data_IF_467307634259
#
_entry.id   IF_467307634259
#
_cell.length_a   1.000
_cell.length_b   1.000
_cell.length_c   1.000
_cell.angle_alpha   90.00
_cell.angle_beta   90.00
_cell.angle_gamma   90.00
#
_symmetry.space_group_name_H-M   'P 1'
#
loop_
_entity.id
_entity.type
_entity.pdbx_description
1 polymer ?
#
# COMPACT_ATOMS: atom_id res chain seq x y z
N UNK A 1 30.29 -8.29 37.99
CA UNK A 1 30.25 -7.53 36.52
C UNK A 1 29.80 -8.56 35.52
N UNK A 2 28.81 -8.21 34.82
CA UNK A 2 27.69 -8.78 33.61
C UNK A 2 28.03 -7.81 33.34
N UNK A 3 28.55 -8.47 31.96
CA UNK A 3 28.51 -7.59 30.81
C UNK A 3 27.23 -7.30 29.54
N UNK A 4 26.30 -6.71 30.44
CA UNK A 4 25.13 -6.65 29.09
C UNK A 4 25.37 -6.61 27.74
N UNK A 5 25.36 -7.57 27.08
CA UNK A 5 25.40 -7.63 25.20
C UNK A 5 24.13 -6.91 24.47
N UNK A 6 24.30 -5.54 24.87
CA UNK A 6 22.92 -4.71 24.10
C UNK A 6 23.04 -5.51 22.28
N UNK A 7 21.84 -6.13 22.06
CA UNK A 7 21.63 -6.73 20.98
C UNK A 7 20.67 -5.60 19.97
N UNK A 8 22.19 -4.84 19.28
CA UNK A 8 22.04 -3.79 18.30
C UNK A 8 21.45 -4.44 16.78
N UNK A 9 19.52 -4.98 17.19
CA UNK A 9 18.75 -4.76 16.20
C UNK A 9 19.02 -3.99 14.88
N UNK A 10 20.13 -4.08 14.05
CA UNK A 10 20.49 -3.87 13.04
C UNK A 10 19.18 -3.23 12.47
N UNK A 11 18.72 -1.96 12.08
CA UNK A 11 17.31 -1.41 11.46
C UNK A 11 17.65 -1.64 10.14
N UNK A 12 16.87 -2.55 9.85
CA UNK A 12 16.90 -3.01 8.20
C UNK A 12 15.89 -2.06 7.49
N UNK A 13 15.87 -0.77 6.73
CA UNK A 13 15.37 -0.29 5.88
C UNK A 13 14.70 -1.06 5.35
N UNK A 14 13.00 -0.74 4.82
CA UNK A 14 12.24 -1.07 4.18
C UNK A 14 12.24 -1.20 2.89
N UNK A 15 12.10 -1.68 1.83
CA UNK A 15 12.98 -0.86 0.31
C UNK A 15 11.62 -0.33 -0.02
N UNK A 16 10.45 -0.02 0.67
CA UNK A 16 9.44 1.08 0.28
C UNK A 16 9.64 2.23 0.66
N UNK A 17 10.92 2.50 2.36
CA UNK A 17 11.20 4.15 2.90
C UNK A 17 9.78 4.71 3.30
N UNK A 18 10.30 5.63 2.69
CA UNK A 18 9.05 7.05 3.40
C UNK A 18 8.59 7.09 1.57
N UNK A 19 7.43 6.92 1.57
CA UNK A 19 6.24 6.85 0.40
C UNK A 19 5.35 8.04 0.55
N UNK A 20 5.32 8.63 -0.30
CA UNK A 20 3.94 9.88 -0.63
C UNK A 20 3.03 8.98 -1.22
N UNK A 21 1.26 8.95 -0.02
CA UNK A 21 0.96 8.43 -1.09
C UNK A 21 0.08 8.62 -2.11
N UNK A 22 -0.61 10.08 -1.85
CA UNK A 22 -1.81 10.94 -2.61
C UNK A 22 -0.73 12.66 -2.08
N UNK A 23 -1.16 13.51 -3.01
CA UNK A 23 -0.68 14.77 -3.03
C UNK A 23 -2.49 15.72 -3.24
N UNK A 24 -3.10 16.62 -2.40
CA UNK A 24 -4.12 17.12 -2.33
C UNK A 24 -3.53 18.47 -2.28
N UNK A 25 -4.61 19.19 -3.85
CA UNK A 25 -4.36 20.88 -4.05
C UNK A 25 -5.14 21.56 -3.32
N UNK A 26 -4.88 22.10 -2.36
CA UNK A 26 -5.58 23.49 -1.90
C UNK A 26 -5.36 25.16 -2.53
N UNK A 27 -6.59 25.28 -3.25
CA UNK A 27 -5.84 26.69 -3.85
C UNK A 27 -7.05 27.64 -2.78
N UNK A 28 -6.17 28.48 -1.80
CA UNK A 28 -7.10 29.44 -0.91
C UNK A 28 -6.89 30.74 -1.66
N UNK A 29 -8.10 31.41 -2.30
CA UNK A 29 -8.33 32.31 -2.72
C UNK A 29 -9.51 33.16 -3.43
N UNK A 30 -11.03 32.71 -2.84
CA UNK A 30 -12.01 32.88 -3.06
C UNK A 30 -12.29 34.06 -2.12
N UNK A 31 -11.80 35.29 -2.31
CA UNK A 31 -12.56 36.57 -1.71
C UNK A 31 -12.03 37.69 -2.43
N UNK A 32 -13.74 37.56 -2.97
CA UNK A 32 -13.98 38.83 -3.93
C UNK A 32 -13.53 39.77 -4.35
N UNK A 33 -12.52 40.68 -3.18
CA UNK A 33 -12.36 41.71 -2.70
C UNK A 33 -10.69 42.22 -2.44
N UNK A 34 -9.83 41.47 -2.13
CA UNK A 34 -8.42 41.58 -2.27
C UNK A 34 -7.86 41.11 -3.34
N UNK A 35 -7.00 42.19 -4.29
CA UNK A 35 -5.74 41.22 -5.15
C UNK A 35 -4.43 41.08 -3.82
N UNK A 36 -4.49 39.88 -3.58
CA UNK A 36 -3.29 39.33 -2.83
C UNK A 36 -2.74 37.88 -3.60
N UNK A 37 -1.55 37.82 -3.50
CA UNK A 37 -0.97 36.61 -4.12
C UNK A 37 -2.06 35.46 -3.91
N UNK A 38 -2.75 34.45 -4.86
CA UNK A 38 -3.04 33.27 -4.63
C UNK A 38 -2.04 32.32 -4.10
N UNK A 39 -2.44 32.18 -2.71
CA UNK A 39 -2.13 31.22 -1.82
C UNK A 39 -2.12 29.55 -2.23
N UNK A 40 -1.24 28.77 -2.68
CA UNK A 40 -1.26 27.84 -3.41
C UNK A 40 -0.88 26.79 -2.20
N UNK A 41 -1.44 26.11 -1.58
CA UNK A 41 -1.11 25.12 -0.64
C UNK A 41 -1.34 23.69 -1.10
N UNK A 42 -0.51 22.62 -0.47
CA UNK A 42 -0.63 21.21 -1.17
C UNK A 42 -0.57 20.54 0.62
N UNK A 43 -1.16 19.55 0.55
CA UNK A 43 -1.35 18.58 1.89
C UNK A 43 -0.98 16.95 1.20
N UNK A 44 0.31 17.36 1.49
CA UNK A 44 0.98 15.77 1.34
C UNK A 44 0.40 14.26 2.47
N UNK A 45 0.10 13.18 1.84
CA UNK A 45 -0.18 12.26 2.86
C UNK A 45 0.79 11.24 2.41
N UNK A 46 1.54 11.18 3.58
CA UNK A 46 3.22 10.16 3.19
C UNK A 46 2.88 8.68 4.57
N UNK A 47 3.65 7.69 4.26
CA UNK A 47 3.83 6.66 5.10
C UNK A 47 5.21 6.07 5.37
N UNK A 48 5.51 5.84 6.15
CA UNK A 48 6.72 5.65 5.83
C UNK A 48 6.64 4.21 6.94
N UNK A 49 7.09 2.81 5.78
CA UNK A 49 7.44 1.66 6.37
C UNK A 49 8.31 1.15 7.10
N UNK A 50 9.29 1.80 7.79
CA UNK A 50 10.47 1.57 8.57
C UNK A 50 9.93 1.93 10.17
N UNK A 51 8.95 3.06 10.28
CA UNK A 51 8.04 3.42 11.46
C UNK A 51 6.66 2.81 11.61
N UNK A 52 6.30 2.33 10.39
CA UNK A 52 4.78 2.20 10.58
C UNK A 52 4.04 3.13 10.51
N UNK A 53 3.95 4.19 10.15
CA UNK A 53 3.02 5.59 10.29
C UNK A 53 3.16 6.12 9.49
N UNK A 54 1.82 6.92 9.58
CA UNK A 54 1.44 7.51 8.58
C UNK A 54 1.49 9.36 8.86
N UNK A 55 1.58 10.52 7.97
CA UNK A 55 1.45 11.54 8.19
C UNK A 55 0.72 12.29 7.44
N UNK A 56 0.25 13.43 7.50
CA UNK A 56 -0.28 15.01 6.88
C UNK A 56 0.78 15.83 6.80
N UNK A 57 1.45 15.89 6.06
CA UNK A 57 2.00 17.19 5.69
C UNK A 57 0.94 18.19 4.97
N UNK A 58 1.56 19.56 5.29
CA UNK A 58 1.26 20.87 4.63
C UNK A 58 2.35 21.45 4.46
N UNK A 59 1.97 22.03 2.86
CA UNK A 59 3.30 22.13 2.18
C UNK A 59 2.89 23.52 1.46
N UNK A 60 3.96 24.56 1.53
CA UNK A 60 4.16 25.68 0.68
C UNK A 60 4.58 25.48 -0.81
N UNK A 61 3.12 25.54 -1.84
CA UNK A 61 3.53 24.91 -2.91
C UNK A 61 4.51 25.66 -3.48
N UNK A 62 5.13 27.08 -3.29
CA UNK A 62 5.57 27.28 -4.42
C UNK A 62 7.67 27.23 -3.91
N UNK A 63 7.38 26.82 -2.39
CA UNK A 63 8.46 26.81 -2.15
C UNK A 63 9.30 25.41 -1.69
N UNK A 64 8.43 24.26 -1.63
CA UNK A 64 7.65 23.05 -0.90
C UNK A 64 8.27 23.17 0.45
N UNK A 65 8.05 24.24 0.95
CA UNK A 65 8.33 24.24 2.70
C UNK A 65 7.05 23.42 3.17
N UNK A 66 7.90 22.38 4.17
CA UNK A 66 6.64 21.71 5.13
C UNK A 66 6.85 23.14 6.15
N UNK A 67 5.24 23.51 6.26
CA UNK A 67 4.70 24.47 7.36
C UNK A 67 3.99 23.77 8.54
N UNK A 68 3.21 22.54 8.50
CA UNK A 68 3.14 21.94 9.19
C UNK A 68 3.00 20.09 9.12
N UNK A 69 3.26 19.34 10.04
CA UNK A 69 3.20 18.09 9.82
C UNK A 69 2.51 17.55 11.38
N UNK A 70 1.55 16.60 11.17
CA UNK A 70 0.74 16.03 11.51
C UNK A 70 0.90 14.48 11.42
N UNK A 71 0.79 13.80 12.88
CA UNK A 71 0.68 12.43 12.76
C UNK A 71 -0.47 11.84 12.39
N UNK A 72 -0.96 10.94 11.49
CA UNK A 72 -2.04 10.23 11.49
C UNK A 72 -2.22 9.19 12.27
N UNK A 73 -3.43 8.28 12.61
CA UNK A 73 -3.85 7.45 13.58
C UNK A 73 -4.70 6.28 12.49
N UNK A 74 -3.75 5.94 11.67
CA UNK A 74 -4.25 5.19 10.77
C UNK A 74 -3.18 4.62 9.61
N UNK A 75 -3.26 3.42 9.36
CA UNK A 75 -2.30 2.63 8.28
C UNK A 75 -2.97 2.44 7.07
N UNK A 76 -4.54 3.32 7.07
CA UNK A 76 -5.26 2.60 5.69
C UNK A 76 -5.62 3.64 4.55
N UNK A 77 -4.67 4.55 4.48
CA UNK A 77 -4.70 5.65 3.28
C UNK A 77 -4.40 5.38 2.13
N UNK A 78 -5.05 5.53 1.26
CA UNK A 78 -4.60 4.94 -0.65
C UNK A 78 -2.96 4.38 -0.36
N UNK A 79 -3.10 3.36 -1.45
CA UNK A 79 -1.87 3.25 -1.79
C UNK A 79 -1.34 3.52 -2.80
N UNK A 80 0.06 4.13 -2.64
CA UNK A 80 1.16 4.87 -3.71
C UNK A 80 1.01 4.09 -4.91
N UNK A 81 1.61 4.52 -6.43
CA UNK A 81 2.19 3.71 -7.34
C UNK A 81 3.07 2.65 -6.99
N UNK A 82 4.21 3.06 -6.26
CA UNK A 82 5.25 2.28 -5.69
C UNK A 82 4.95 0.62 -4.90
N UNK A 83 3.73 1.33 -3.73
CA UNK A 83 3.58 -0.18 -3.35
C UNK A 83 2.59 -0.75 -4.21
N UNK A 84 1.51 0.03 -4.76
CA UNK A 84 1.01 -1.27 -5.62
C UNK A 84 2.05 -2.12 -6.98
N UNK A 85 2.84 -1.64 -7.41
CA UNK A 85 3.97 -2.38 -8.09
C UNK A 85 4.94 -3.27 -7.13
N UNK A 86 4.95 -3.06 -5.64
CA UNK A 86 5.77 -4.09 -5.01
C UNK A 86 5.09 -5.35 -4.43
N UNK A 87 3.68 -4.25 -4.00
CA UNK A 87 2.67 -5.74 -3.63
C UNK A 87 2.42 -6.75 -5.07
N UNK A 88 2.52 -6.23 -6.22
CA UNK A 88 2.10 -7.29 -7.27
C UNK A 88 3.10 -7.54 -7.72
N UNK A 89 4.51 -7.29 -7.49
CA UNK A 89 5.63 -8.10 -7.84
C UNK A 89 5.81 -9.11 -6.69
N UNK A 90 5.58 -9.35 -5.42
CA UNK A 90 5.40 -10.24 -4.64
C UNK A 90 4.39 -11.27 -5.33
N UNK A 91 3.16 -11.57 -5.28
CA UNK A 91 2.60 -12.09 -6.24
C UNK A 91 2.87 -13.22 -7.26
N UNK A 92 3.43 -12.33 -8.09
CA UNK A 92 4.05 -12.57 -9.24
C UNK A 92 5.38 -13.05 -9.40
N UNK A 93 5.92 -13.53 -7.80
CA UNK A 93 7.54 -14.10 -7.37
C UNK A 93 6.83 -15.77 -6.74
N UNK A 94 5.56 -15.48 -6.37
CA UNK A 94 4.94 -16.42 -5.53
C UNK A 94 4.26 -17.47 -6.53
N UNK A 95 5.24 -18.78 -6.72
CA UNK A 95 5.03 -19.62 -7.41
C UNK A 95 4.02 -20.51 -6.95
N UNK A 96 3.67 -20.85 -5.77
CA UNK A 96 2.84 -21.68 -5.10
C UNK A 96 1.14 -21.11 -5.05
N UNK A 97 0.91 -19.67 -4.74
CA UNK A 97 0.26 -19.14 -5.34
C UNK A 97 -0.67 -19.10 -7.10
N UNK A 98 0.66 -18.88 -7.43
CA UNK A 98 0.39 -18.82 -9.01
C UNK A 98 -0.23 -20.33 -9.51
N UNK A 99 0.28 -21.35 -9.17
CA UNK A 99 -0.14 -22.76 -9.29
C UNK A 99 -1.74 -23.31 -8.60
N UNK A 100 -1.60 -22.29 -7.64
CA UNK A 100 -3.14 -22.24 -7.02
C UNK A 100 -4.53 -21.56 -7.99
N UNK A 101 -3.96 -20.63 -8.32
CA UNK A 101 -4.60 -20.26 -9.77
C UNK A 101 -5.24 -20.60 -10.74
N UNK A 102 -3.91 -21.47 -11.09
CA UNK A 102 -4.31 -22.52 -12.81
C UNK A 102 -4.93 -23.21 -12.06
N UNK A 103 -4.99 -24.10 -11.03
CA UNK A 103 -5.73 -24.99 -10.03
C UNK A 103 -6.92 -24.72 -10.21
N UNK A 104 -7.68 -23.37 -9.83
CA UNK A 104 -9.02 -23.19 -9.87
C UNK A 104 -9.48 -22.87 -11.43
N UNK A 105 -8.93 -22.16 -11.91
CA UNK A 105 -8.93 -22.17 -13.89
C UNK A 105 -9.75 -23.83 -14.10
N UNK A 106 -8.26 -24.70 -13.49
CA UNK A 106 -8.17 -26.19 -14.20
C UNK A 106 -9.89 -26.38 -13.42
N UNK A 107 -10.06 -26.36 -12.69
CA UNK A 107 -11.26 -26.68 -11.83
C UNK A 107 -12.89 -26.09 -12.62
N UNK A 108 -12.70 -24.89 -13.01
CA UNK A 108 -13.68 -24.36 -13.55
C UNK A 108 -13.80 -24.42 -15.22
N UNK A 109 -12.68 -25.15 -15.99
CA UNK A 109 -12.92 -26.23 -17.01
C UNK A 109 -11.82 -24.56 -17.41
N UNK A 110 -11.56 -24.02 -17.41
CA UNK A 110 -10.93 -22.25 -18.07
C UNK A 110 -9.54 -22.45 -18.53
N UNK A 111 -8.98 -22.17 -19.78
CA UNK A 111 -7.57 -22.10 -20.19
C UNK A 111 -7.06 -21.58 -19.40
N UNK A 112 -5.62 -22.51 -18.20
CA UNK A 112 -4.49 -22.02 -17.84
C UNK A 112 -3.79 -20.72 -18.39
N UNK A 113 -3.62 -19.83 -17.61
CA UNK A 113 -2.71 -18.88 -17.71
C UNK A 113 -1.03 -19.42 -17.76
N UNK A 114 -0.53 -18.95 -18.77
CA UNK A 114 0.89 -19.26 -19.38
C UNK A 114 1.83 -18.71 -18.90
N UNK A 115 1.72 -16.99 -18.90
CA UNK A 115 2.54 -16.43 -18.20
C UNK A 115 1.92 -15.38 -17.07
N UNK A 116 2.59 -15.06 -15.92
CA UNK A 116 2.23 -14.30 -15.00
C UNK A 116 1.42 -12.83 -15.78
N UNK A 117 2.31 -12.36 -16.79
CA UNK A 117 1.79 -11.10 -17.17
C UNK A 117 0.86 -11.12 -18.20
N UNK A 118 0.27 -12.28 -18.26
CA UNK A 118 -1.48 -12.64 -18.78
C UNK A 118 -2.44 -12.44 -17.18
N UNK A 119 -1.85 -11.91 -16.23
CA UNK A 119 -2.69 -11.52 -14.97
C UNK A 119 -2.88 -10.17 -14.93
N UNK A 120 -4.13 -9.63 -15.07
CA UNK A 120 -4.41 -8.36 -14.37
C UNK A 120 -4.84 -8.14 -12.94
N UNK A 121 -3.58 -7.57 -12.49
CA UNK A 121 -3.54 -7.37 -10.86
C UNK A 121 -3.87 -5.97 -10.19
N UNK A 122 -5.17 -5.92 -9.38
CA UNK A 122 -5.50 -5.18 -8.69
C UNK A 122 -5.55 -5.04 -7.41
N UNK A 123 -4.19 -3.75 -6.65
CA UNK A 123 -3.74 -3.54 -5.42
C UNK A 123 -4.81 -2.74 -5.03
N UNK A 124 -5.37 -3.02 -3.77
CA UNK A 124 -6.14 -1.85 -3.16
C UNK A 124 -5.91 -2.49 -1.64
N UNK A 125 -5.98 -0.69 -0.75
CA UNK A 125 -5.83 -0.98 0.47
C UNK A 125 -6.52 -2.06 0.88
N UNK A 126 -6.19 -3.01 2.12
CA UNK A 126 -6.76 -4.01 2.85
C UNK A 126 -7.23 -3.11 4.26
N UNK A 127 -8.42 -3.15 4.57
CA UNK A 127 -8.69 -2.51 5.89
C UNK A 127 -9.98 -3.98 6.58
N UNK A 128 -9.32 -4.45 7.59
CA UNK A 128 -10.24 -5.92 7.73
C UNK A 128 -11.16 -5.21 8.91
N UNK A 129 -12.59 -5.76 9.32
CA UNK A 129 -13.15 -5.83 10.34
C UNK A 129 -13.46 -5.77 11.31
N UNK A 130 -12.60 -7.20 12.24
CA UNK A 130 -11.53 -7.48 13.12
C UNK A 130 -10.43 -6.92 13.03
N UNK A 131 -10.35 -6.13 14.31
CA UNK A 131 -9.32 -5.30 15.12
C UNK A 131 -7.81 -6.43 15.19
N UNK A 132 -8.22 -7.96 15.60
CA UNK A 132 -7.32 -8.45 15.61
C UNK A 132 -6.65 -8.92 14.80
N UNK A 133 -7.04 -8.67 13.28
CA UNK A 133 -6.32 -8.83 12.18
C UNK A 133 -5.10 -7.78 12.21
N UNK A 134 -3.60 -8.29 11.90
CA UNK A 134 -2.47 -7.83 11.72
C UNK A 134 -3.16 -6.77 11.04
N UNK A 135 -3.60 -6.39 9.77
CA UNK A 135 -3.96 -5.57 9.44
C UNK A 135 -5.04 -4.61 9.58
N UNK A 136 -5.38 -4.44 10.68
CA UNK A 136 -5.72 -3.69 11.96
C UNK A 136 -4.97 -1.92 11.74
N UNK A 137 -3.45 -2.80 12.04
CA UNK A 137 -2.76 -1.94 12.30
C UNK A 137 -1.35 -2.12 11.27
N UNK A 138 -1.21 -3.22 10.82
CA UNK A 138 -0.19 -3.20 9.67
C UNK A 138 -0.65 -2.27 7.97
N UNK A 139 -0.24 -1.89 7.81
CA UNK A 139 -0.33 -2.12 6.01
C UNK A 139 -0.33 -2.80 5.35
N UNK A 140 -1.49 -3.13 4.56
CA UNK A 140 -1.86 -4.27 4.04
C UNK A 140 -2.43 -4.37 2.53
N UNK A 141 -2.20 -4.66 1.32
CA UNK A 141 -2.74 -4.45 0.44
C UNK A 141 -3.81 -5.68 -0.24
N UNK A 142 -5.20 -5.40 -0.19
CA UNK A 142 -5.54 -7.04 -1.35
C UNK A 142 -5.60 -7.56 -2.55
N UNK A 143 -5.34 -8.10 -3.24
CA UNK A 143 -4.93 -7.62 -4.36
C UNK A 143 -6.25 -9.12 -5.32
N UNK A 144 -6.67 -8.27 -5.96
CA UNK A 144 -7.96 -8.86 -7.02
C UNK A 144 -7.15 -9.44 -8.59
N UNK A 145 -7.14 -10.73 -8.27
CA UNK A 145 -6.59 -11.04 -9.86
C UNK A 145 -7.84 -11.23 -10.56
N UNK A 146 -7.30 -11.19 -12.15
CA UNK A 146 -8.37 -11.42 -13.11
C UNK A 146 -7.34 -11.98 -14.34
N UNK A 147 -7.92 -13.04 -14.88
CA UNK A 147 -7.47 -13.46 -16.07
C UNK A 147 -7.96 -12.73 -17.32
N UNK A 148 -7.29 -13.36 -18.65
CA UNK A 148 -7.43 -12.48 -19.96
C UNK A 148 -9.10 -12.04 -20.21
N UNK A 149 -9.89 -12.90 -19.73
CA UNK A 149 -11.11 -13.10 -19.60
C UNK A 149 -11.97 -11.49 -19.09
N UNK A 150 -11.48 -11.42 -18.17
CA UNK A 150 -11.70 -10.62 -16.95
C UNK A 150 -12.32 -11.15 -16.11
N UNK A 151 -12.37 -12.79 -15.90
CA UNK A 151 -12.95 -13.55 -14.85
C UNK A 151 -11.92 -13.21 -13.36
N UNK A 152 -12.86 -12.31 -12.42
CA UNK A 152 -12.01 -12.67 -11.36
C UNK A 152 -11.78 -14.04 -10.58
N UNK A 153 -10.54 -14.08 -10.08
CA UNK A 153 -10.16 -15.06 -9.39
C UNK A 153 -10.79 -15.38 -7.96
N UNK A 154 -11.70 -16.72 -7.16
CA UNK A 154 -12.03 -16.79 -6.11
C UNK A 154 -10.42 -16.47 -5.05
N UNK A 155 -9.72 -16.75 -5.48
CA UNK A 155 -8.29 -16.35 -4.22
C UNK A 155 -8.03 -14.56 -4.52
N UNK A 156 -8.66 -14.38 -2.85
CA UNK A 156 -8.00 -12.64 -2.58
C UNK A 156 -7.15 -12.81 -2.29
N UNK A 157 -5.51 -12.59 -2.60
CA UNK A 157 -4.25 -12.95 -1.66
C UNK A 157 -4.25 -11.05 -1.11
N UNK A 158 -3.91 -11.27 0.69
CA UNK A 158 -3.12 -9.65 1.39
C UNK A 158 -1.59 -10.01 1.53
N UNK A 159 -1.20 -8.91 0.69
CA UNK A 159 0.22 -8.53 0.97
C UNK A 159 0.20 -7.67 2.02
N UNK A 160 1.21 -8.28 2.92
CA UNK A 160 1.70 -8.03 4.42
C UNK A 160 3.25 -7.19 3.80
N UNK A 161 3.31 -5.84 3.91
CA UNK A 161 3.92 -4.47 3.99
C UNK A 161 5.40 -4.76 4.82
N UNK A 162 4.68 -4.86 5.66
CA UNK A 162 6.46 -5.08 6.91
C UNK A 162 6.76 -6.15 6.94
N UNK A 163 6.34 -7.58 6.62
CA UNK A 163 6.89 -8.87 6.12
C UNK A 163 7.01 -9.30 4.91
N UNK A 164 6.26 -8.52 3.72
CA UNK A 164 6.87 -8.98 2.80
C UNK A 164 6.09 -10.68 2.53
N UNK A 165 5.28 -10.79 3.42
CA UNK A 165 4.33 -12.22 3.30
C UNK A 165 2.72 -11.96 2.24
N UNK A 166 2.96 -13.16 1.89
CA UNK A 166 1.46 -13.02 1.08
C UNK A 166 0.57 -14.06 2.19
N UNK A 167 -0.76 -13.87 2.65
CA UNK A 167 -2.00 -14.18 3.15
C UNK A 167 -3.06 -14.52 2.06
N UNK A 168 -3.48 -16.05 1.97
CA UNK A 168 -4.79 -16.16 1.97
C UNK A 168 -5.98 -16.04 2.58
N UNK A 169 -6.97 -14.97 2.16
CA UNK A 169 -8.05 -15.03 2.82
C UNK A 169 -8.63 -16.86 3.29
N UNK A 170 -9.17 -16.53 4.02
CA UNK A 170 -9.29 -18.16 4.54
C UNK A 170 -11.16 -18.33 4.14
N UNK A 171 -11.19 -19.46 3.06
CA UNK A 171 -12.96 -19.13 1.75
C UNK A 171 -13.93 -19.25 3.02
N UNK A 172 -14.50 -17.89 2.47
CA UNK A 172 -15.94 -17.84 3.34
C UNK A 172 -16.78 -19.20 2.97
#
# INVERSE_FOLDING_TARGET
>A
MTNEGASATSGREHPLGLQTLFVERSVTGKNTNRKGPLLSHEIHFQFDHTRNRAWRLHVDAATGKVLERQALDTVHLPLSTAEIAWATALIAADDELLERLRDEQRADGRAVFEHVGELDMKAIIHEPTDASDPCAHERCALIALFDQSRTVFSIEPVVHFASARIRLPESR
#
